data_IF_094699946297
#
_entry.id   IF_094699946297
#
_cell.length_a   1.000
_cell.length_b   1.000
_cell.length_c   1.000
_cell.angle_alpha   90.00
_cell.angle_beta   90.00
_cell.angle_gamma   90.00
#
_symmetry.space_group_name_H-M   'P 1'
#
loop_
_entity.id
_entity.type
_entity.pdbx_description
1 polymer ?
#
# COMPACT_ATOMS: atom_id res chain seq x y z
N UNK A 1 -3.25 -19.04 -2.45
CA UNK A 1 -2.15 -18.11 -3.13
C UNK A 1 -2.37 -16.65 -2.04
N UNK A 2 -1.36 -16.39 -1.80
CA UNK A 2 -1.36 -15.45 -0.72
C UNK A 2 -0.81 -14.39 -1.35
N UNK A 3 -1.55 -13.14 -1.72
CA UNK A 3 -0.59 -12.16 -2.20
C UNK A 3 0.08 -10.92 -0.84
N UNK A 4 1.10 -10.81 -0.63
CA UNK A 4 1.57 -10.07 0.18
C UNK A 4 1.86 -8.59 -0.27
N UNK A 5 1.50 -7.54 0.45
CA UNK A 5 1.45 -5.88 -0.53
C UNK A 5 3.10 -5.37 0.93
N UNK A 6 3.57 -4.41 0.29
CA UNK A 6 4.23 -3.66 1.04
C UNK A 6 4.04 -2.13 0.77
N UNK A 7 3.57 -1.70 2.05
CA UNK A 7 3.42 -0.05 1.45
C UNK A 7 4.46 0.92 1.91
N UNK A 8 5.20 1.88 1.72
CA UNK A 8 6.04 2.81 1.70
C UNK A 8 5.47 3.86 2.14
N UNK A 9 5.44 4.84 3.12
CA UNK A 9 5.43 5.83 3.48
C UNK A 9 6.01 6.75 3.98
N UNK A 10 7.10 7.47 3.45
CA UNK A 10 7.76 8.11 3.81
C UNK A 10 7.18 9.24 4.90
N UNK A 11 8.06 9.37 5.97
CA UNK A 11 7.56 10.68 6.85
C UNK A 11 7.58 12.20 6.47
N UNK A 12 6.29 12.78 6.62
CA UNK A 12 6.40 14.23 6.33
C UNK A 12 6.02 14.32 4.70
N UNK A 13 5.83 12.96 4.02
CA UNK A 13 4.90 12.79 3.07
C UNK A 13 3.67 12.76 2.86
N UNK A 14 2.94 13.14 1.84
CA UNK A 14 1.81 12.51 1.32
C UNK A 14 1.73 11.61 0.41
N UNK A 15 2.70 10.67 0.21
CA UNK A 15 3.33 9.47 -1.00
C UNK A 15 3.28 8.57 -0.60
N UNK A 16 2.93 7.36 -0.92
CA UNK A 16 2.85 6.02 -0.65
C UNK A 16 3.41 5.55 -2.03
N UNK A 17 4.40 4.33 -1.79
CA UNK A 17 4.84 3.22 -2.85
C UNK A 17 4.01 1.88 -2.43
N UNK A 18 3.66 1.03 -3.92
CA UNK A 18 2.81 -0.46 -3.36
C UNK A 18 4.00 -0.77 -4.10
N UNK A 19 4.30 -2.30 -3.11
CA UNK A 19 5.05 -3.08 -3.83
C UNK A 19 4.50 -4.71 -3.60
N UNK A 20 4.85 -5.64 -4.32
CA UNK A 20 4.50 -7.15 -3.56
C UNK A 20 5.93 -7.83 -3.02
N UNK A 21 5.42 -8.77 -1.65
CA UNK A 21 6.84 -9.04 -1.57
C UNK A 21 6.58 -8.64 -0.02
N UNK A 22 7.63 -8.20 0.68
CA UNK A 22 8.17 -8.08 1.83
C UNK A 22 8.79 -7.11 2.31
N UNK A 23 8.89 -6.82 3.38
CA UNK A 23 10.01 -5.52 3.47
C UNK A 23 11.43 -5.52 3.48
N UNK A 24 12.28 -5.03 2.77
CA UNK A 24 13.05 -4.72 2.76
C UNK A 24 13.69 -6.05 1.22
N UNK A 25 12.72 -6.73 0.24
CA UNK A 25 12.86 -7.22 -0.60
C UNK A 25 11.38 -7.48 -1.33
N UNK A 26 11.02 -6.27 -2.53
CA UNK A 26 9.80 -6.54 -3.28
C UNK A 26 9.62 -5.86 -4.24
N UNK A 27 8.73 -6.43 -4.82
CA UNK A 27 9.01 -5.90 -6.49
C UNK A 27 7.95 -4.36 -6.63
N UNK A 28 8.36 -3.70 -6.74
CA UNK A 28 7.57 -1.89 -7.40
C UNK A 28 6.36 -2.63 -7.79
N UNK A 29 5.35 -1.45 -7.63
CA UNK A 29 3.58 -2.09 -8.46
C UNK A 29 3.53 -0.58 -8.75
N UNK A 30 3.48 0.05 -7.69
CA UNK A 30 3.07 1.63 -7.93
C UNK A 30 3.77 2.34 -7.03
N UNK A 31 4.12 3.76 -7.65
CA UNK A 31 4.86 4.88 -6.60
C UNK A 31 3.80 6.07 -6.90
N UNK A 32 3.75 7.24 -5.49
CA UNK A 32 2.84 8.41 -5.96
C UNK A 32 1.82 8.43 -5.68
N UNK A 33 0.85 7.03 -5.19
CA UNK A 33 -0.15 7.38 -4.54
C UNK A 33 -0.25 8.20 -3.33
N UNK A 34 -1.43 9.04 -3.76
CA UNK A 34 -1.50 10.03 -2.69
C UNK A 34 -2.42 9.71 -1.62
N UNK A 35 -1.86 9.69 -0.18
CA UNK A 35 -2.46 9.49 0.57
C UNK A 35 -2.57 10.32 1.80
N UNK A 36 -4.47 10.63 2.11
CA UNK A 36 -4.61 11.85 3.11
C UNK A 36 -4.34 11.23 4.34
N UNK A 37 -4.13 12.19 5.18
CA UNK A 37 -4.33 12.15 6.90
C UNK A 37 -2.35 12.34 7.23
N UNK A 38 -2.71 12.19 8.54
CA UNK A 38 -1.27 12.57 9.49
C UNK A 38 -0.39 11.22 9.39
N UNK A 39 0.76 11.30 9.05
CA UNK A 39 1.97 10.27 9.32
C UNK A 39 1.96 8.90 10.46
N UNK A 40 1.06 8.26 10.40
CA UNK A 40 0.59 7.38 11.10
C UNK A 40 0.63 5.52 10.98
N UNK A 41 0.91 4.99 11.58
CA UNK A 41 1.19 3.32 11.48
C UNK A 41 -0.41 3.13 11.24
N UNK A 42 -1.25 3.86 11.76
CA UNK A 42 -3.02 3.72 11.54
C UNK A 42 -3.44 4.04 10.49
N UNK A 43 -2.95 4.75 10.09
CA UNK A 43 -3.78 5.84 8.58
C UNK A 43 -3.03 4.74 7.38
N UNK A 44 -1.93 3.93 7.31
CA UNK A 44 -1.17 3.76 6.33
C UNK A 44 -2.10 1.93 6.69
N UNK A 45 -2.06 1.51 7.68
CA UNK A 45 -2.82 0.32 7.62
C UNK A 45 -4.11 0.30 6.93
N UNK A 46 -5.27 1.41 7.18
CA UNK A 46 -6.44 1.58 6.95
C UNK A 46 -6.27 2.13 5.29
N UNK A 47 -4.92 2.83 5.15
CA UNK A 47 -5.31 2.78 3.59
C UNK A 47 -4.94 1.78 2.86
N UNK A 48 -3.84 0.93 3.52
CA UNK A 48 -3.34 -0.66 3.00
C UNK A 48 -4.57 -1.42 2.54
N UNK A 49 -4.94 -1.65 3.79
CA UNK A 49 -6.21 -2.92 3.72
C UNK A 49 -7.36 -2.23 2.54
N UNK A 50 -7.52 -0.57 2.58
CA UNK A 50 -8.70 -0.36 1.21
C UNK A 50 -7.96 -0.57 -0.15
N UNK A 51 -6.84 -0.42 -0.25
CA UNK A 51 -6.10 -0.49 -1.79
C UNK A 51 -6.16 -1.78 -1.85
N UNK A 52 -5.55 -2.78 -0.91
CA UNK A 52 -5.82 -4.23 -1.10
C UNK A 52 -7.19 -4.65 -1.79
N UNK A 53 -7.92 -4.40 -0.95
CA UNK A 53 -9.51 -5.28 -1.33
C UNK A 53 -10.06 -4.40 -2.61
N UNK A 54 -9.55 -2.89 -3.00
CA UNK A 54 -9.87 -2.68 -4.47
C UNK A 54 -9.07 -3.40 -5.34
N UNK A 55 -7.95 -3.85 -4.92
CA UNK A 55 -7.47 -4.19 -6.41
C UNK A 55 -7.76 -6.12 -6.66
N UNK A 56 -7.99 -6.34 -5.16
CA UNK A 56 -8.54 -8.08 -5.16
C UNK A 56 -10.20 -7.64 -5.83
N UNK A 57 -10.80 -6.22 -5.89
CA UNK A 57 -11.74 -6.33 -6.11
C UNK A 57 -12.24 -6.49 -8.14
N UNK A 58 -11.19 -6.55 -8.60
CA UNK A 58 -10.88 -6.71 -9.72
C UNK A 58 -11.21 -7.96 -10.50
N UNK A 59 -10.95 -9.00 -9.68
CA UNK A 59 -10.95 -10.28 -10.35
C UNK A 59 -11.99 -11.21 -9.27
N UNK A 60 -12.98 -10.62 -8.29
CA UNK A 60 -13.89 -10.86 -8.15
C UNK A 60 -15.10 -10.86 -9.12
N UNK A 61 -15.03 -12.33 -9.97
CA UNK A 61 -16.31 -12.44 -11.17
C UNK A 61 -17.41 -13.29 -10.34
#
# INVERSE_FOLDING_TARGET
MCAAYVFRWPEGTTQVDVGHGRIGKYMRLRDGITISGNWSPRVLADFGQRWAHSELDKYSR
#
